data_IF_489319883044
#
_entry.id   IF_489319883044
#
_cell.length_a   1.000
_cell.length_b   1.000
_cell.length_c   1.000
_cell.angle_alpha   90.00
_cell.angle_beta   90.00
_cell.angle_gamma   90.00
#
_symmetry.space_group_name_H-M   'P 1'
#
loop_
_entity.id
_entity.type
_entity.pdbx_description
1 polymer ?
#
# COMPACT_ATOMS: atom_id res chain seq x y z
N UNK A 1 -11.66 4.51 6.77
CA UNK A 1 -12.12 3.32 7.22
C UNK A 1 -10.88 2.67 7.96
N UNK A 2 -11.11 2.16 9.41
CA UNK A 2 -9.51 1.48 9.26
C UNK A 2 -9.95 0.11 10.04
N UNK A 3 -9.29 -1.07 9.94
CA UNK A 3 -9.56 -2.00 10.39
C UNK A 3 -8.26 -2.42 11.21
N UNK A 4 -8.63 -3.03 12.77
CA UNK A 4 -7.61 -3.52 13.24
C UNK A 4 -7.27 -4.96 13.00
N UNK A 5 -7.34 -5.91 12.53
CA UNK A 5 -7.43 -7.20 12.24
C UNK A 5 -8.01 -7.77 10.39
N UNK A 6 -7.24 -8.33 9.93
CA UNK A 6 -5.52 -7.48 10.00
C UNK A 6 -5.67 -6.04 9.69
N UNK A 7 -4.82 -5.72 10.43
CA UNK A 7 -4.33 -3.82 10.11
C UNK A 7 -4.48 -3.39 8.63
N UNK A 8 -5.74 -3.01 8.53
CA UNK A 8 -5.92 -2.15 6.82
C UNK A 8 -6.51 -1.21 6.97
N UNK A 9 -5.86 -0.07 6.10
CA UNK A 9 -6.74 1.08 6.30
C UNK A 9 -7.61 1.08 5.03
N UNK A 10 -8.76 1.58 4.99
CA UNK A 10 -9.58 2.14 3.97
C UNK A 10 -10.07 3.44 3.31
N UNK A 11 -8.90 3.83 2.18
CA UNK A 11 -9.75 5.04 1.38
C UNK A 11 -10.96 4.84 0.53
N UNK A 12 -11.91 5.47 1.21
CA UNK A 12 -13.21 5.19 0.11
C UNK A 12 -13.90 6.45 -0.44
N UNK A 13 -14.00 6.38 -2.02
CA UNK A 13 -14.30 7.76 -2.93
C UNK A 13 -16.06 7.50 -2.58
N UNK A 14 -16.16 8.22 -3.02
CA UNK A 14 -17.92 8.56 -3.67
C UNK A 14 -17.96 8.07 -4.72
N UNK A 15 -17.24 7.64 -5.44
CA UNK A 15 -17.74 6.78 -6.56
C UNK A 15 -17.43 5.30 -6.39
N UNK A 16 -17.21 4.83 -5.21
CA UNK A 16 -17.66 3.45 -5.32
C UNK A 16 -16.32 2.88 -4.90
N UNK A 17 -15.15 3.69 -5.46
CA UNK A 17 -13.56 2.87 -5.75
C UNK A 17 -13.68 2.62 -4.16
N UNK A 18 -12.54 1.91 -3.66
CA UNK A 18 -12.16 1.84 -2.46
C UNK A 18 -10.63 1.21 -2.40
N UNK A 19 -9.77 2.05 -2.06
CA UNK A 19 -8.26 1.63 -1.80
C UNK A 19 -7.80 1.25 -0.47
N UNK A 20 -7.07 0.03 -0.52
CA UNK A 20 -6.42 -0.65 0.99
C UNK A 20 -5.22 -0.65 1.18
N UNK A 21 -4.54 -0.23 2.26
CA UNK A 21 -3.29 0.20 2.55
C UNK A 21 -2.84 -0.53 3.53
N UNK A 22 -1.47 -0.98 3.98
CA UNK A 22 -1.24 -0.98 5.23
C UNK A 22 -1.25 -3.03 5.39
N UNK A 23 -1.55 -3.99 4.11
CA UNK A 23 -1.50 -5.27 4.27
C UNK A 23 0.07 -4.87 4.05
N UNK A 24 0.41 -6.48 5.26
CA UNK A 24 1.59 -7.03 4.69
C UNK A 24 2.16 -8.14 4.12
N UNK A 25 1.02 -8.64 3.27
CA UNK A 25 1.16 -9.55 2.38
C UNK A 25 -0.25 -9.82 1.32
N UNK A 26 0.15 -10.16 0.69
CA UNK A 26 -1.18 -10.92 -0.48
C UNK A 26 -2.56 -11.16 0.17
N UNK A 27 -2.23 -12.20 0.42
CA UNK A 27 -3.63 -12.71 1.89
C UNK A 27 -4.25 -11.81 2.97
N UNK A 28 -3.47 -11.33 3.08
CA UNK A 28 -3.87 -10.59 3.94
C UNK A 28 -4.37 -9.11 3.80
N UNK A 29 -4.02 -8.42 2.33
CA UNK A 29 -4.90 -7.45 1.61
C UNK A 29 -6.19 -8.23 1.54
N UNK A 30 -6.35 -9.25 0.77
CA UNK A 30 -7.47 -10.25 0.01
C UNK A 30 -8.43 -9.42 1.36
N UNK A 31 -7.97 -10.71 2.54
CA UNK A 31 -8.87 -10.59 3.55
C UNK A 31 -8.95 -9.29 4.09
N UNK A 32 -8.82 -8.45 4.20
CA UNK A 32 -8.93 -7.02 4.54
C UNK A 32 -10.17 -6.47 3.93
N UNK A 33 -9.65 -6.48 2.02
CA UNK A 33 -10.74 -5.70 1.09
C UNK A 33 -12.09 -6.49 1.60
N UNK A 34 -11.90 -7.55 1.85
CA UNK A 34 -12.91 -8.09 1.39
C UNK A 34 -14.12 -8.28 3.12
N UNK A 35 -13.55 -7.74 4.55
CA UNK A 35 -13.77 -7.50 5.46
C UNK A 35 -14.31 -6.02 5.58
N UNK A 36 -13.51 -5.07 4.55
CA UNK A 36 -14.12 -3.63 4.49
C UNK A 36 -15.48 -3.74 4.04
N UNK A 37 -15.37 -4.22 2.59
CA UNK A 37 -16.75 -4.45 1.82
C UNK A 37 -17.85 -4.78 2.32
N UNK A 38 -17.79 -6.18 3.06
CA UNK A 38 -18.98 -6.20 4.22
C UNK A 38 -19.13 -5.66 5.11
N UNK A 39 -18.03 -4.75 5.51
CA UNK A 39 -18.72 -3.81 6.31
C UNK A 39 -19.39 -2.89 5.78
N UNK A 40 -19.17 -2.06 4.76
CA UNK A 40 -20.13 -1.62 3.74
C UNK A 40 -21.31 -1.62 3.36
N UNK A 41 -21.24 -3.12 3.01
CA UNK A 41 -22.65 -3.97 3.06
C UNK A 41 -23.60 -3.80 4.14
N UNK A 42 -22.96 -4.15 5.44
CA UNK A 42 -24.10 -4.00 6.49
C UNK A 42 -24.01 -2.80 6.82
N UNK A 43 -23.60 -1.53 6.35
CA UNK A 43 -24.08 -0.22 6.33
C UNK A 43 -25.87 0.58 5.44
N UNK A 44 -25.98 -0.99 4.65
CA UNK A 44 -26.63 -0.73 3.75
C UNK A 44 -26.73 -0.39 2.04
N UNK A 45 -25.24 -0.34 2.11
CA UNK A 45 -24.59 -0.13 0.46
C UNK A 45 -25.55 -1.45 0.26
N UNK A 46 -25.60 -1.16 -1.33
CA UNK A 46 -25.38 -2.55 -2.35
C UNK A 46 -23.40 -2.65 -2.73
N UNK A 47 -23.01 -2.91 -1.74
CA UNK A 47 -21.35 -3.51 -2.14
C UNK A 47 -21.24 -4.82 -2.57
N UNK A 48 -20.28 -5.05 -3.84
CA UNK A 48 -20.47 -6.17 -4.24
C UNK A 48 -18.62 -6.49 -4.44
N UNK A 49 -17.97 -6.97 -3.92
CA UNK A 49 -16.75 -7.53 -3.56
C UNK A 49 -16.24 -7.73 -5.08
N UNK A 50 -15.36 -6.74 -6.29
CA UNK A 50 -15.65 -7.15 -7.70
C UNK A 50 -13.91 -6.34 -7.82
N UNK A 51 -13.10 -7.00 -8.86
CA UNK A 51 -11.71 -6.34 -9.04
C UNK A 51 -10.86 -5.44 -8.59
N UNK A 52 -10.74 -7.22 -7.38
CA UNK A 52 -9.55 -6.53 -6.10
C UNK A 52 -8.08 -6.78 -7.31
N UNK A 53 -7.49 -5.75 -7.29
CA UNK A 53 -6.11 -5.82 -8.16
C UNK A 53 -5.35 -4.96 -7.09
N UNK A 54 -3.85 -5.40 -6.67
CA UNK A 54 -2.76 -4.69 -5.97
C UNK A 54 -1.87 -4.07 -7.33
N UNK A 55 -2.20 -3.08 -6.63
CA UNK A 55 -1.77 -1.31 -7.53
C UNK A 55 -0.13 -1.12 -7.08
N UNK A 56 0.82 -1.58 -6.26
CA UNK A 56 1.61 -0.93 -5.16
C UNK A 56 2.29 -1.58 -4.55
N UNK A 57 3.28 -2.25 -4.61
CA UNK A 57 4.09 -3.26 -3.54
C UNK A 57 5.04 -2.37 -2.51
N UNK A 58 5.51 -2.16 -1.48
CA UNK A 58 6.18 -1.42 -1.07
C UNK A 58 6.96 -2.38 -0.36
N UNK A 59 8.82 -2.47 -0.25
CA UNK A 59 9.51 -3.07 0.17
C UNK A 59 10.82 -2.08 0.96
N UNK A 60 10.94 -2.31 1.83
CA UNK A 60 12.14 -1.70 2.35
C UNK A 60 13.40 -2.72 3.13
N UNK A 61 14.18 -2.39 2.68
CA UNK A 61 15.83 -3.08 3.29
C UNK A 61 16.50 -2.15 4.06
N UNK A 62 17.71 -3.04 4.77
CA UNK A 62 18.51 -1.94 5.31
C UNK A 62 19.94 -2.81 4.65
N UNK A 63 20.92 -1.68 3.62
CA UNK A 63 22.27 -1.86 3.30
C UNK A 63 22.87 -2.44 4.75
N UNK A 64 24.01 -3.20 4.48
CA UNK A 64 25.04 -3.04 5.33
C UNK A 64 26.02 -2.37 5.52
N UNK A 65 26.32 -1.46 3.93
CA UNK A 65 27.02 -0.35 3.95
C UNK A 65 26.25 0.82 3.56
N UNK A 66 27.34 2.32 4.14
CA UNK A 66 26.82 3.48 3.39
C UNK A 66 26.53 3.38 2.18
N UNK A 67 25.89 4.41 1.73
CA UNK A 67 25.51 4.71 -0.06
C UNK A 67 25.97 6.01 0.00
N UNK A 68 26.69 6.66 -0.88
CA UNK A 68 27.09 8.03 -1.51
C UNK A 68 25.85 8.63 -2.49
N UNK A 69 24.96 9.18 -2.31
CA UNK A 69 24.22 9.40 -3.33
C UNK A 69 24.02 10.53 -4.07
N UNK A 70 25.21 11.56 -3.94
CA UNK A 70 26.06 12.26 -4.87
C UNK A 70 26.29 11.22 -6.33
N UNK A 71 27.27 10.84 -5.95
CA UNK A 71 28.21 9.84 -7.00
C UNK A 71 26.94 8.99 -7.82
N UNK A 72 25.84 8.64 -6.64
CA UNK A 72 24.87 7.61 -7.66
C UNK A 72 23.86 8.57 -8.22
N UNK A 73 23.70 9.60 -8.08
CA UNK A 73 22.88 10.28 -9.36
C UNK A 73 23.48 10.83 -10.33
N UNK A 74 25.19 11.09 -10.57
CA UNK A 74 25.78 11.32 -11.23
C UNK A 74 25.70 10.15 -12.60
N UNK A 75 25.81 9.09 -11.51
CA UNK A 75 26.26 7.92 -12.21
C UNK A 75 25.06 6.98 -13.06
N UNK A 76 23.76 7.64 -12.88
CA UNK A 76 22.47 6.74 -13.06
C UNK A 76 21.23 7.59 -12.84
N UNK A 77 21.23 8.80 -13.65
CA UNK A 77 20.37 9.64 -13.70
C UNK A 77 19.09 9.15 -14.35
N UNK A 78 18.97 8.36 -14.92
CA UNK A 78 17.91 8.21 -15.69
C UNK A 78 16.72 6.65 -15.12
N UNK A 79 17.64 5.94 -14.18
CA UNK A 79 17.33 4.65 -12.99
C UNK A 79 16.55 4.88 -12.25
N UNK A 80 16.43 6.15 -11.45
CA UNK A 80 16.19 6.81 -10.21
C UNK A 80 14.39 6.58 -10.45
N UNK A 81 13.80 5.60 -11.31
CA UNK A 81 12.31 5.82 -11.30
C UNK A 81 11.40 5.18 -9.95
N UNK A 82 11.44 5.91 -9.09
CA UNK A 82 10.50 5.58 -7.43
C UNK A 82 10.99 4.91 -6.63
N UNK A 83 12.87 4.95 -6.60
CA UNK A 83 13.13 4.59 -5.25
C UNK A 83 12.72 5.91 -4.24
N UNK A 84 11.37 5.61 -3.42
CA UNK A 84 11.24 6.53 -2.21
C UNK A 84 11.72 5.89 -1.31
N UNK A 85 13.36 6.20 -1.20
CA UNK A 85 14.33 6.18 0.21
C UNK A 85 13.36 7.47 0.95
N UNK A 86 12.62 7.00 1.59
CA UNK A 86 12.31 7.44 3.25
C UNK A 86 13.36 7.59 4.17
N UNK A 87 14.29 8.27 4.01
CA UNK A 87 15.70 8.70 4.69
C UNK A 87 14.73 8.24 5.58
N UNK A 88 14.62 7.32 6.61
CA UNK A 88 14.28 7.81 7.99
C UNK A 88 15.63 8.27 8.91
N UNK A 89 15.96 9.19 9.04
CA UNK A 89 16.61 10.05 9.80
C UNK A 89 16.12 9.75 11.06
N UNK A 90 17.11 9.09 11.89
CA UNK A 90 16.44 8.94 13.24
C UNK A 90 17.10 9.92 14.21
#
# INVERSE_FOLDING_TARGET
>A
MRLRRPYTVATIWSSGKIWCTGATSLRRARIGARRIARRIAKCGFNCKFSNFRVVNIMATTKLPFRVRLDKLVDEAPRNMKSVYCQILTN
#
